data_IF_280575204203
#
_entry.id   IF_280575204203
#
_cell.length_a   1.000
_cell.length_b   1.000
_cell.length_c   1.000
_cell.angle_alpha   90.00
_cell.angle_beta   90.00
_cell.angle_gamma   90.00
#
_symmetry.space_group_name_H-M   'P 1'
#
loop_
_entity.id
_entity.type
_entity.pdbx_description
1 polymer ?
#
# COMPACT_ATOMS: atom_id res chain seq x y z
N UNK A 1 -14.62 -22.85 -27.32
CA UNK A 1 -12.89 -21.29 -26.98
C UNK A 1 -13.59 -20.68 -25.86
N UNK A 2 -14.14 -21.32 -24.83
CA UNK A 2 -14.63 -20.63 -23.81
C UNK A 2 -14.45 -20.68 -22.25
N UNK A 3 -13.30 -21.64 -22.37
CA UNK A 3 -12.86 -22.13 -20.85
C UNK A 3 -11.85 -21.45 -20.21
N UNK A 4 -10.88 -20.45 -20.71
CA UNK A 4 -9.86 -19.46 -20.11
C UNK A 4 -10.59 -18.67 -19.06
N UNK A 5 -11.19 -18.08 -19.63
CA UNK A 5 -11.38 -16.84 -18.79
C UNK A 5 -12.46 -17.09 -18.15
N UNK A 6 -12.90 -17.95 -17.72
CA UNK A 6 -13.72 -19.03 -16.16
C UNK A 6 -13.01 -19.38 -15.58
N UNK A 7 -11.36 -20.16 -16.01
CA UNK A 7 -10.55 -20.35 -15.29
C UNK A 7 -10.52 -19.66 -14.36
N UNK A 8 -9.56 -18.23 -15.27
CA UNK A 8 -9.16 -17.30 -14.40
C UNK A 8 -9.69 -16.80 -13.43
N UNK A 9 -11.13 -16.68 -13.88
CA UNK A 9 -11.83 -15.81 -12.95
C UNK A 9 -12.08 -16.95 -11.35
N UNK A 10 -12.17 -18.07 -11.94
CA UNK A 10 -12.57 -18.98 -10.31
C UNK A 10 -10.88 -19.06 -9.45
N UNK A 11 -10.18 -18.73 -10.32
CA UNK A 11 -8.64 -18.52 -9.67
C UNK A 11 -8.86 -17.35 -8.78
N UNK A 12 -8.74 -16.12 -9.44
CA UNK A 12 -9.09 -14.85 -8.92
C UNK A 12 -10.03 -14.94 -7.87
N UNK A 13 -10.97 -15.71 -7.71
CA UNK A 13 -12.15 -15.72 -6.58
C UNK A 13 -11.20 -16.60 -5.29
N UNK A 14 -10.40 -17.88 -5.81
CA UNK A 14 -10.03 -18.69 -4.85
C UNK A 14 -9.08 -17.41 -4.24
N UNK A 15 -8.15 -17.06 -5.12
CA UNK A 15 -6.96 -16.00 -4.44
C UNK A 15 -7.68 -15.23 -3.53
N UNK A 16 -8.40 -14.34 -3.77
CA UNK A 16 -9.19 -13.45 -2.61
C UNK A 16 -9.60 -14.39 -1.24
N UNK A 17 -10.37 -15.39 -1.52
CA UNK A 17 -10.79 -15.90 -0.17
C UNK A 17 -9.57 -16.36 0.28
N UNK A 18 -8.65 -17.09 -0.12
CA UNK A 18 -7.65 -17.82 0.73
C UNK A 18 -6.65 -16.32 1.17
N UNK A 19 -7.14 -15.42 0.48
CA UNK A 19 -6.20 -13.99 1.50
C UNK A 19 -6.73 -13.71 2.19
N UNK A 20 -8.62 -13.55 2.01
CA UNK A 20 -9.32 -13.14 3.39
C UNK A 20 -9.00 -14.01 4.85
N UNK A 21 -8.76 -15.20 4.30
CA UNK A 21 -8.71 -16.39 5.50
C UNK A 21 -7.50 -16.06 6.00
N UNK A 22 -6.25 -15.78 5.22
CA UNK A 22 -5.01 -15.14 6.14
C UNK A 22 -5.27 -14.29 6.71
N UNK A 23 -6.02 -13.04 6.31
CA UNK A 23 -6.11 -11.67 6.91
C UNK A 23 -6.79 -11.88 8.14
N UNK A 24 -7.65 -12.64 8.30
CA UNK A 24 -8.32 -13.68 9.62
C UNK A 24 -7.30 -14.25 10.35
N UNK A 25 -7.09 -15.15 9.63
CA UNK A 25 -6.06 -15.96 11.14
C UNK A 25 -5.41 -15.05 11.60
N UNK A 26 -4.59 -14.38 10.52
CA UNK A 26 -3.70 -13.46 11.33
C UNK A 26 -4.20 -12.31 11.97
N UNK A 27 -5.08 -11.66 11.95
CA UNK A 27 -5.93 -10.68 13.32
C UNK A 27 -6.33 -11.21 14.33
N UNK A 28 -6.90 -12.78 14.35
CA UNK A 28 -6.94 -13.32 15.45
C UNK A 28 -6.43 -14.08 16.51
N UNK A 29 -5.20 -14.37 15.71
CA UNK A 29 -3.79 -15.40 16.25
C UNK A 29 -3.04 -15.42 15.99
N UNK A 30 -2.24 -14.06 15.36
CA UNK A 30 -1.12 -13.29 15.22
C UNK A 30 -0.09 -13.75 14.58
N UNK A 31 0.93 -13.15 13.59
CA UNK A 31 2.01 -13.78 12.76
C UNK A 31 2.29 -15.12 12.60
N UNK A 32 2.95 -15.52 14.10
CA UNK A 32 4.34 -16.50 14.91
C UNK A 32 2.86 -18.00 14.42
N UNK A 33 1.90 -17.53 14.72
CA UNK A 33 0.70 -18.90 15.09
C UNK A 33 -0.23 -19.31 13.27
N UNK A 34 0.01 -18.05 12.21
CA UNK A 34 -0.33 -18.40 11.26
C UNK A 34 0.32 -19.81 10.89
N UNK A 35 -0.40 -20.59 10.26
CA UNK A 35 -0.13 -21.58 9.48
C UNK A 35 -0.68 -21.83 8.19
N UNK A 36 -0.28 -21.98 7.36
CA UNK A 36 -1.20 -22.92 5.61
C UNK A 36 -1.59 -23.45 6.07
N UNK A 37 -1.22 -24.87 7.02
CA UNK A 37 -2.92 -25.79 7.64
C UNK A 37 -3.93 -24.42 7.85
N UNK A 38 -3.83 -23.53 8.51
CA UNK A 38 -5.01 -22.72 9.40
C UNK A 38 -5.70 -21.80 8.27
N UNK A 39 -5.17 -21.29 6.99
CA UNK A 39 -5.25 -20.56 6.05
C UNK A 39 -6.16 -21.92 5.07
N UNK A 40 -5.70 -22.97 4.99
CA UNK A 40 -6.68 -24.18 4.59
C UNK A 40 -7.49 -24.58 4.81
N UNK A 41 -7.66 -24.47 6.46
CA UNK A 41 -9.12 -25.15 7.01
C UNK A 41 -10.17 -23.88 6.96
N UNK A 42 -9.46 -22.62 7.30
CA UNK A 42 -10.31 -21.49 7.44
C UNK A 42 -11.25 -21.06 5.69
N UNK A 43 -10.17 -21.66 4.58
CA UNK A 43 -10.52 -21.42 3.75
C UNK A 43 -11.23 -22.23 2.99
N UNK A 44 -11.61 -23.53 3.68
CA UNK A 44 -12.24 -24.95 3.26
C UNK A 44 -11.65 -25.59 2.10
N UNK A 45 -10.11 -25.31 2.17
CA UNK A 45 -9.57 -25.80 0.67
C UNK A 45 -8.48 -27.04 0.83
N UNK A 46 -8.03 -27.49 0.58
CA UNK A 46 -6.76 -28.21 0.76
C UNK A 46 -5.21 -27.69 0.99
N UNK A 47 -4.73 -28.08 1.99
CA UNK A 47 -3.17 -27.15 2.67
C UNK A 47 -2.56 -27.29 1.13
N UNK A 48 -2.48 -27.91 0.25
CA UNK A 48 -1.80 -28.25 -1.38
C UNK A 48 -2.40 -27.15 -2.11
N UNK A 49 -3.53 -26.64 -1.83
CA UNK A 49 -4.15 -26.00 -3.16
C UNK A 49 -3.32 -24.48 -2.44
N UNK A 50 -2.98 -24.02 -0.96
CA UNK A 50 -2.64 -23.15 -0.09
C UNK A 50 -1.04 -22.79 -0.52
N UNK A 51 -0.42 -24.22 -1.02
CA UNK A 51 0.66 -23.81 -1.09
C UNK A 51 1.24 -24.14 -2.19
N UNK A 52 -0.10 -24.61 -3.16
CA UNK A 52 0.22 -24.12 -4.82
C UNK A 52 0.07 -22.69 -5.50
N UNK A 53 -0.67 -22.24 -4.39
CA UNK A 53 -1.20 -20.86 -4.47
C UNK A 53 -0.15 -19.80 -4.30
N UNK A 54 0.60 -19.95 -3.26
CA UNK A 54 0.93 -18.87 -2.65
C UNK A 54 2.40 -19.38 -2.32
N UNK A 55 2.98 -20.80 -2.51
CA UNK A 55 4.28 -21.36 -1.69
C UNK A 55 4.94 -21.71 -0.54
N UNK A 56 5.22 -20.67 0.24
CA UNK A 56 5.62 -20.61 1.71
C UNK A 56 4.68 -19.67 2.61
N UNK A 57 5.19 -19.89 3.84
CA UNK A 57 4.24 -18.06 4.83
C UNK A 57 5.16 -16.93 4.60
N UNK A 58 6.26 -17.12 3.51
CA UNK A 58 6.84 -15.79 3.75
C UNK A 58 6.50 -15.28 2.37
N UNK A 59 6.40 -15.80 1.32
CA UNK A 59 5.86 -15.48 0.08
C UNK A 59 4.46 -14.70 0.03
N UNK A 60 3.49 -15.44 1.20
CA UNK A 60 2.09 -15.42 1.48
C UNK A 60 2.21 -14.18 1.96
N UNK A 61 3.02 -13.93 3.15
CA UNK A 61 3.30 -12.11 4.23
C UNK A 61 3.41 -11.19 2.65
N UNK A 62 4.28 -11.44 1.82
CA UNK A 62 4.86 -10.99 0.68
C UNK A 62 3.99 -10.70 -0.12
N UNK A 63 3.08 -11.40 -0.24
CA UNK A 63 1.61 -10.90 -1.30
C UNK A 63 0.34 -10.61 -0.77
N UNK A 64 0.26 -10.58 0.97
CA UNK A 64 -0.58 -9.94 1.67
C UNK A 64 -0.60 -8.13 2.16
N UNK A 65 0.84 -8.32 1.44
CA UNK A 65 1.68 -6.82 1.74
C UNK A 65 1.28 -6.11 0.66
N UNK A 66 1.51 -6.97 -0.43
CA UNK A 66 1.43 -6.14 -1.80
C UNK A 66 -0.28 -5.88 -2.06
N UNK A 67 -1.30 -6.70 -1.40
CA UNK A 67 -2.37 -6.82 -1.71
C UNK A 67 -3.16 -5.49 -0.76
N UNK A 68 -3.14 -5.64 0.40
CA UNK A 68 -2.66 -4.31 1.11
C UNK A 68 -2.54 -2.36 0.28
N UNK A 69 -1.20 -2.95 -0.29
CA UNK A 69 -0.76 -1.81 -1.35
C UNK A 69 -2.08 -1.47 -2.15
N UNK A 70 -2.23 -2.04 -2.74
CA UNK A 70 -2.92 -1.99 -3.81
C UNK A 70 -4.28 -1.41 -3.48
N UNK A 71 -4.61 -1.48 -2.16
CA UNK A 71 -6.22 -1.20 -1.56
C UNK A 71 -5.70 0.58 -1.03
N UNK A 72 -4.47 0.52 -1.32
CA UNK A 72 -4.15 2.19 -0.68
C UNK A 72 -4.01 2.83 -1.97
N UNK A 73 -3.35 2.28 -3.01
CA UNK A 73 -3.25 2.78 -3.98
C UNK A 73 -4.16 2.97 -5.03
N UNK A 74 -5.69 2.22 -4.88
CA UNK A 74 -6.60 2.60 -5.09
C UNK A 74 -7.52 4.03 -4.15
N UNK A 75 -7.22 4.25 -2.94
CA UNK A 75 -7.60 4.99 -2.68
C UNK A 75 -6.74 6.48 -3.54
N UNK A 76 -5.70 6.12 -3.38
CA UNK A 76 -4.60 7.62 -4.24
C UNK A 76 -5.57 8.16 -5.40
N UNK A 77 -5.90 6.74 -6.59
CA UNK A 77 -6.04 7.04 -7.35
C UNK A 77 -7.73 7.59 -7.54
N UNK A 78 -8.98 7.45 -6.60
CA UNK A 78 -9.49 8.05 -6.61
C UNK A 78 -9.69 9.18 -6.13
N UNK A 79 -8.68 9.51 -5.45
CA UNK A 79 -8.93 10.93 -4.86
C UNK A 79 -7.82 12.07 -6.17
N UNK A 80 -6.91 11.48 -6.82
CA UNK A 80 -6.65 11.81 -8.16
C UNK A 80 -7.95 12.10 -9.27
N UNK A 81 -8.46 11.62 -9.54
CA UNK A 81 -9.83 11.57 -10.26
C UNK A 81 -11.18 12.47 -9.50
N UNK A 82 -11.06 13.13 -8.35
CA UNK A 82 -11.79 13.37 -7.89
C UNK A 82 -11.40 14.97 -7.85
N UNK A 83 -10.26 15.18 -7.86
CA UNK A 83 -10.10 17.04 -7.62
C UNK A 83 -9.26 17.35 -8.79
N UNK A 84 -9.25 18.48 -9.15
CA UNK A 84 -8.86 19.31 -10.49
C UNK A 84 -7.70 19.14 -9.85
N UNK A 85 -7.07 19.88 -9.05
CA UNK A 85 -5.79 20.72 -8.44
C UNK A 85 -4.58 19.58 -7.54
N UNK A 86 -3.69 19.33 -8.23
CA UNK A 86 -2.53 18.90 -7.74
C UNK A 86 -2.24 18.71 -5.91
N UNK A 87 -2.44 19.45 -5.39
CA UNK A 87 -1.90 19.79 -4.09
C UNK A 87 -3.47 19.27 -3.35
N UNK A 88 -4.42 20.00 -3.93
CA UNK A 88 -5.51 19.18 -3.33
C UNK A 88 -5.71 17.72 -3.10
N UNK A 89 -5.37 17.19 -4.66
CA UNK A 89 -5.50 15.53 -5.07
C UNK A 89 -4.80 14.81 -3.70
N UNK A 90 -3.40 15.45 -3.62
CA UNK A 90 -2.06 14.92 -3.01
C UNK A 90 -2.66 14.51 -1.33
N UNK A 91 -3.12 15.80 -0.96
CA UNK A 91 -3.78 16.11 0.32
C UNK A 91 -4.77 15.42 0.62
N UNK A 92 -6.02 14.85 -0.34
CA UNK A 92 -6.74 13.76 0.08
C UNK A 92 -6.08 12.53 0.09
N UNK A 93 -5.45 12.59 -0.66
CA UNK A 93 -4.91 10.83 -0.92
C UNK A 93 -3.85 10.88 0.22
N UNK A 94 -3.20 11.33 0.92
CA UNK A 94 -2.48 11.52 2.01
C UNK A 94 -3.72 11.03 3.47
N UNK A 95 -4.28 11.79 3.29
CA UNK A 95 -5.70 11.55 4.28
C UNK A 95 -6.16 10.23 3.97
N UNK A 96 -6.63 9.95 3.35
CA UNK A 96 -7.61 9.00 2.57
C UNK A 96 -6.50 7.70 2.88
N UNK A 97 -5.30 7.60 2.99
CA UNK A 97 -4.50 6.40 3.00
C UNK A 97 -4.06 6.64 4.57
N UNK A 98 -3.89 7.70 4.81
CA UNK A 98 -3.11 7.02 6.74
C UNK A 98 -4.84 6.96 7.44
N UNK A 99 -5.63 7.57 7.11
CA UNK A 99 -6.97 6.82 7.61
C UNK A 99 -7.23 5.41 7.62
N UNK A 100 -6.99 5.56 6.63
CA UNK A 100 -7.43 3.47 5.59
C UNK A 100 -5.90 2.63 6.65
N UNK A 101 -5.03 3.22 6.99
CA UNK A 101 -3.52 2.65 7.61
C UNK A 101 -4.44 2.29 9.11
N UNK A 102 -5.13 3.92 9.96
CA UNK A 102 -5.32 3.11 11.21
C UNK A 102 -6.64 2.20 11.66
N UNK A 103 -7.41 1.94 10.26
CA UNK A 103 -8.45 1.32 10.64
C UNK A 103 -8.35 -0.47 10.14
N UNK A 104 -6.72 -0.26 9.02
CA UNK A 104 -6.60 -1.58 8.41
C UNK A 104 -6.03 -2.41 9.82
N UNK A 105 -6.80 -4.05 10.09
CA UNK A 105 -6.28 -4.64 10.71
C UNK A 105 -5.36 -5.55 10.60
N UNK A 106 -4.53 -5.93 9.46
CA UNK A 106 -3.14 -6.46 9.22
C UNK A 106 -2.37 -5.25 9.75
N UNK A 107 -2.37 -3.74 9.24
CA UNK A 107 -1.16 -3.16 10.08
C UNK A 107 -1.63 -2.56 11.58
N UNK A 108 -2.57 -2.83 12.22
CA UNK A 108 -3.20 -3.06 13.73
C UNK A 108 -2.36 -3.93 14.18
N UNK A 109 -2.41 -5.39 13.35
CA UNK A 109 -1.76 -6.59 14.45
C UNK A 109 -0.21 -6.51 14.44
N UNK A 110 0.42 -5.57 13.16
CA UNK A 110 1.68 -5.90 12.90
C UNK A 110 2.55 -4.84 13.96
N UNK A 111 1.58 -3.37 14.27
CA UNK A 111 2.52 -2.70 14.43
C UNK A 111 2.08 -2.36 16.48
N UNK A 112 0.47 -2.86 16.58
CA UNK A 112 0.53 -3.23 18.52
C UNK A 112 0.97 -4.32 18.83
N UNK A 113 1.68 -5.41 18.22
CA UNK A 113 2.74 -6.22 18.41
C UNK A 113 3.74 -6.24 19.43
N UNK A 114 3.92 -4.97 19.01
CA UNK A 114 5.42 -4.52 20.25
C UNK A 114 6.14 -4.98 21.38
N UNK A 115 5.18 -5.64 22.08
CA UNK A 115 5.53 -6.97 22.90
C UNK A 115 5.21 -8.71 22.76
N UNK A 116 4.48 -8.68 21.49
CA UNK A 116 4.45 -9.96 21.27
C UNK A 116 5.17 -10.54 20.35
N UNK A 117 6.55 -10.25 19.41
CA UNK A 117 7.39 -10.90 18.42
C UNK A 117 6.09 -10.89 17.09
N UNK A 118 5.69 -10.17 16.95
CA UNK A 118 4.95 -10.16 15.48
C UNK A 118 5.54 -8.78 14.76
N UNK A 119 7.15 -8.10 14.81
CA UNK A 119 7.46 -7.55 14.38
C UNK A 119 8.60 -8.38 13.46
N UNK A 120 8.43 -9.51 12.81
CA UNK A 120 8.98 -10.35 11.85
C UNK A 120 8.22 -9.55 10.60
N UNK A 121 6.80 -9.34 10.57
CA UNK A 121 6.36 -8.39 9.69
C UNK A 121 6.44 -7.46 8.92
N UNK A 122 7.19 -6.76 10.02
CA UNK A 122 7.77 -4.60 9.91
C UNK A 122 8.81 -4.94 8.93
N UNK A 123 9.95 -5.85 8.63
CA UNK A 123 10.71 -5.54 7.77
C UNK A 123 10.16 -6.17 6.14
N UNK A 124 9.07 -6.39 6.40
CA UNK A 124 8.43 -6.81 4.54
C UNK A 124 7.49 -5.63 4.26
N UNK A 125 7.02 -4.27 5.05
CA UNK A 125 6.79 -3.45 5.05
C UNK A 125 7.54 -2.21 5.10
N UNK A 126 8.64 -1.90 5.81
CA UNK A 126 9.31 -1.10 6.06
C UNK A 126 10.87 -1.33 5.46
N UNK A 127 11.27 -2.27 4.90
CA UNK A 127 11.95 -3.08 3.99
C UNK A 127 12.01 -3.43 2.56
N UNK A 128 10.58 -3.46 2.05
CA UNK A 128 10.63 -4.03 0.55
C UNK A 128 10.61 -2.49 -0.39
N UNK A 129 11.53 -2.91 -0.99
CA UNK A 129 12.25 -1.89 -1.96
C UNK A 129 10.74 -2.32 -2.96
N UNK A 130 10.48 -3.60 -3.21
CA UNK A 130 9.24 -3.84 -4.44
C UNK A 130 8.24 -3.07 -3.74
N UNK A 131 8.05 -2.85 -2.76
CA UNK A 131 6.45 -1.72 -2.14
C UNK A 131 7.11 -0.46 -2.64
N UNK A 132 8.16 -0.26 -2.39
CA UNK A 132 8.03 1.27 -2.48
C UNK A 132 8.49 1.48 -4.29
N UNK A 133 9.27 0.32 -4.95
CA UNK A 133 9.19 0.54 -6.58
C UNK A 133 7.65 1.17 -7.13
N UNK A 134 6.92 -0.18 -6.89
CA UNK A 134 5.68 -0.32 -7.21
C UNK A 134 5.15 0.99 -6.80
N UNK A 135 5.19 1.70 -5.82
CA UNK A 135 4.11 2.34 -5.16
C UNK A 135 4.64 3.20 -5.93
N UNK A 136 5.56 3.85 -6.23
CA UNK A 136 6.61 5.24 -7.09
C UNK A 136 6.23 4.95 -8.27
N UNK A 137 6.11 3.62 -9.10
CA UNK A 137 5.43 3.63 -10.11
C UNK A 137 4.25 3.65 -10.41
N UNK A 138 3.52 3.17 -9.69
CA UNK A 138 1.98 3.69 -9.71
C UNK A 138 1.40 5.38 -9.31
N UNK A 139 2.19 5.83 -8.67
CA UNK A 139 1.83 7.88 -8.33
C UNK A 139 2.55 8.17 -9.85
N UNK A 140 3.89 8.01 -10.24
CA UNK A 140 3.95 8.32 -11.25
C UNK A 140 3.15 8.24 -12.61
N UNK A 141 2.71 7.56 -13.25
CA UNK A 141 1.56 7.59 -14.05
C UNK A 141 0.51 8.23 -13.82
N UNK A 142 -0.04 7.92 -12.54
CA UNK A 142 -1.02 8.35 -12.30
C UNK A 142 -1.26 10.22 -12.22
N UNK A 143 0.08 10.57 -11.83
CA UNK A 143 0.38 11.75 -11.56
C UNK A 143 0.50 12.53 -13.05
N UNK A 144 0.84 11.31 -14.48
CA UNK A 144 1.16 11.86 -15.71
C UNK A 144 -0.28 11.79 -16.30
N UNK A 145 -1.19 11.15 -15.47
CA UNK A 145 -2.70 10.91 -16.53
C UNK A 145 -3.24 12.14 -15.91
N UNK A 146 -3.53 12.58 -14.79
CA UNK A 146 -3.99 13.38 -14.00
C UNK A 146 -3.50 14.87 -14.14
N UNK A 147 -2.48 14.90 -14.05
CA UNK A 147 -2.01 16.28 -14.12
C UNK A 147 -0.42 16.09 -14.63
N UNK A 148 -0.87 16.63 -16.26
CA UNK A 148 0.23 16.63 -17.27
C UNK A 148 1.46 17.76 -17.45
N UNK A 149 0.00 19.02 -16.94
CA UNK A 149 1.02 19.99 -17.20
C UNK A 149 1.84 20.43 -15.89
N UNK A 150 1.80 19.42 -14.80
CA UNK A 150 2.41 19.72 -13.54
C UNK A 150 4.36 20.21 -13.64
N UNK A 151 4.47 21.43 -13.75
CA UNK A 151 5.95 21.45 -14.21
C UNK A 151 7.37 21.28 -13.22
N UNK A 152 7.16 19.63 -13.30
CA UNK A 152 7.98 19.17 -12.56
C UNK A 152 8.70 18.43 -13.34
N UNK A 153 9.69 18.55 -13.85
CA UNK A 153 10.86 17.07 -14.49
C UNK A 153 10.59 15.89 -13.87
N UNK A 154 10.74 14.99 -14.52
CA UNK A 154 10.73 13.75 -14.51
C UNK A 154 10.95 13.09 -13.33
N UNK A 155 12.30 13.12 -13.52
CA UNK A 155 13.66 12.50 -12.66
C UNK A 155 13.24 13.55 -11.42
N UNK A 156 12.96 14.59 -11.28
CA UNK A 156 12.85 15.04 -9.67
C UNK A 156 11.26 14.64 -9.42
N UNK A 157 10.25 14.33 -9.81
CA UNK A 157 8.88 13.85 -10.18
C UNK A 157 9.05 12.53 -9.17
N UNK A 158 9.80 11.50 -9.33
CA UNK A 158 10.46 10.40 -9.24
C UNK A 158 10.55 10.17 -7.36
N UNK A 159 11.82 10.93 -7.71
CA UNK A 159 12.56 11.16 -6.49
C UNK A 159 11.35 11.82 -5.29
N UNK A 160 10.80 12.91 -6.07
CA UNK A 160 9.78 13.53 -4.76
C UNK A 160 8.77 12.58 -4.17
N UNK A 161 8.04 11.58 -5.24
CA UNK A 161 7.15 10.62 -5.23
C UNK A 161 7.63 9.68 -4.38
N UNK A 162 8.49 8.90 -4.42
CA UNK A 162 9.38 7.81 -3.47
C UNK A 162 9.80 8.74 -2.11
N UNK A 163 10.18 9.95 -1.69
CA UNK A 163 10.18 10.22 -0.67
C UNK A 163 8.98 10.12 0.22
N UNK A 164 7.89 10.76 -0.92
CA UNK A 164 6.68 11.22 -0.31
C UNK A 164 6.64 9.49 0.58
N UNK A 165 6.34 8.59 -0.32
CA UNK A 165 6.15 6.90 -0.13
C UNK A 165 6.41 6.64 1.12
N UNK A 166 8.04 6.97 1.28
CA UNK A 166 8.79 6.60 2.25
C UNK A 166 8.47 7.19 3.95
N UNK A 167 7.88 8.70 3.45
CA UNK A 167 7.55 9.39 5.00
C UNK A 167 5.66 8.78 5.01
N UNK A 168 5.00 8.73 4.53
CA UNK A 168 3.63 7.81 4.73
C UNK A 168 3.92 6.48 5.08
N UNK A 169 4.78 5.56 4.87
CA UNK A 169 5.23 4.54 5.57
C UNK A 169 5.94 4.73 7.00
N UNK A 170 6.79 5.86 7.19
CA UNK A 170 7.69 6.39 8.15
C UNK A 170 6.11 6.28 9.31
N UNK A 171 5.28 7.35 9.20
CA UNK A 171 4.12 7.36 9.35
C UNK A 171 3.28 6.59 9.79
N UNK A 172 2.69 5.78 8.99
CA UNK A 172 2.03 4.50 9.49
C UNK A 172 2.59 3.61 10.52
N UNK A 173 3.73 3.60 10.71
CA UNK A 173 4.39 2.63 11.49
C UNK A 173 4.78 2.93 12.51
N UNK A 174 5.16 4.30 12.69
CA UNK A 174 5.22 5.48 13.73
C UNK A 174 4.45 6.57 13.98
N UNK A 175 3.43 6.68 13.91
CA UNK A 175 2.53 7.62 14.12
C UNK A 175 3.11 8.64 15.26
N UNK A 176 3.18 10.04 14.88
CA UNK A 176 3.73 10.99 15.28
C UNK A 176 3.12 12.54 15.83
N UNK A 177 1.39 11.72 15.27
CA UNK A 177 0.79 12.97 15.09
C UNK A 177 -0.72 12.40 14.63
N UNK A 178 -1.96 12.88 14.82
CA UNK A 178 -2.80 12.75 14.62
C UNK A 178 -2.96 12.81 12.81
N UNK A 179 -3.48 11.88 12.21
CA UNK A 179 -3.81 11.50 10.61
C UNK A 179 -4.24 13.36 9.76
N UNK A 180 -5.15 13.78 10.49
CA UNK A 180 -5.46 15.16 9.95
C UNK A 180 -4.30 16.19 9.61
N UNK A 181 -3.60 16.18 10.67
CA UNK A 181 -1.91 16.90 11.16
C UNK A 181 -1.03 16.08 10.30
N UNK A 182 -1.01 14.99 9.90
CA UNK A 182 0.09 14.42 9.74
C UNK A 182 0.22 14.51 8.30
N UNK A 183 -1.40 14.47 7.45
CA UNK A 183 -1.68 14.98 5.79
C UNK A 183 -1.53 16.72 5.83
N UNK A 184 -1.81 17.34 6.34
CA UNK A 184 -1.64 18.68 6.20
C UNK A 184 -0.05 19.20 6.51
N UNK A 185 0.69 18.78 7.31
CA UNK A 185 2.41 18.75 7.49
C UNK A 185 2.73 18.03 5.94
N UNK A 186 2.15 17.04 5.52
CA UNK A 186 3.26 16.32 4.03
C UNK A 186 2.60 16.79 3.20
N UNK A 187 1.36 17.48 3.06
CA UNK A 187 0.54 17.82 2.02
C UNK A 187 1.44 19.45 1.72
N UNK A 188 1.85 20.01 2.81
CA UNK A 188 2.20 21.52 2.92
C UNK A 188 3.92 20.99 1.89
N UNK A 189 4.58 20.17 2.37
CA UNK A 189 5.86 19.61 2.22
C UNK A 189 6.08 19.31 0.64
N UNK A 190 4.92 18.89 0.18
CA UNK A 190 4.90 18.56 -1.25
C UNK A 190 4.17 20.14 -1.70
N UNK A 191 3.22 20.79 -1.67
CA UNK A 191 3.02 22.14 -2.45
C UNK A 191 4.86 22.71 -2.53
N UNK A 192 5.18 22.99 -1.36
CA UNK A 192 6.93 23.60 -1.12
C UNK A 192 7.84 22.90 -2.08
N UNK A 193 7.81 21.85 -2.53
CA UNK A 193 8.39 21.36 -3.66
C UNK A 193 8.04 21.68 -4.87
N UNK A 194 7.17 21.24 -5.25
CA UNK A 194 6.35 21.94 -6.47
C UNK A 194 6.33 23.43 -6.63
N UNK A 195 6.25 24.28 -6.13
CA UNK A 195 6.61 25.70 -6.17
C UNK A 195 7.56 25.80 -6.30
N UNK A 196 8.31 25.31 -5.33
CA UNK A 196 10.41 25.55 -5.28
C UNK A 196 10.91 24.99 -6.90
N UNK A 197 10.56 24.03 -7.10
CA UNK A 197 10.88 23.44 -8.31
C UNK A 197 10.50 24.47 -9.48
N UNK A 198 8.77 24.82 -9.38
CA UNK A 198 8.46 25.44 -10.72
C UNK A 198 9.07 26.23 -10.69
N UNK A 199 9.54 27.50 -9.95
CA UNK A 199 10.31 29.20 -9.44
C UNK A 199 11.62 28.78 -9.75
N UNK A 200 12.17 27.60 -9.89
CA UNK A 200 13.82 27.51 -10.25
C UNK A 200 14.12 26.96 -11.46
N UNK A 201 12.81 26.49 -12.83
CA UNK A 201 12.99 26.20 -14.20
C UNK A 201 12.40 27.35 -14.70
N UNK A 202 11.92 28.71 -13.86
CA UNK A 202 11.53 29.59 -15.08
C UNK A 202 13.02 30.38 -14.94
N UNK A 203 13.85 30.46 -14.90
CA UNK A 203 15.20 30.91 -14.16
C UNK A 203 16.12 30.31 -14.18
N UNK A 204 16.42 29.21 -14.65
CA UNK A 204 17.07 28.44 -15.75
C UNK A 204 17.50 28.67 -17.20
#
# INVERSE_FOLDING_TARGET
>A
MTTEPFRESVRTLLRERLFDASAGVFAEEGWRRLTMAKVADRAGVSRQTVYNEFGNKQQLAEQLVMRELDTFLDIVRRSFESESDFVAAVRSALAGALRAAEENALLRAVLGSGQSGDSELLPFITQSQGLIDRATEFLTAEVAEHFPDLPVPHDRLVVALESVVRLVLSHITRPSAPVERTAEDLGWLVETVVTGVAFAGQHS
#
